data_IF_046257899118
#
_entry.id   IF_046257899118
#
_cell.length_a   1.000
_cell.length_b   1.000
_cell.length_c   1.000
_cell.angle_alpha   90.00
_cell.angle_beta   90.00
_cell.angle_gamma   90.00
#
_symmetry.space_group_name_H-M   'P 1'
#
loop_
_entity.id
_entity.type
_entity.pdbx_description
1 polymer ?
#
# COMPACT_ATOMS: atom_id res chain seq x y z
N UNK A 1 -27.09 18.01 7.82
CA UNK A 1 -26.34 17.35 6.61
C UNK A 1 -26.11 16.21 6.98
N UNK A 2 -25.73 15.30 6.45
CA UNK A 2 -24.69 14.02 6.59
C UNK A 2 -23.69 13.97 5.69
N UNK A 3 -22.41 13.38 6.27
CA UNK A 3 -21.15 13.36 5.91
C UNK A 3 -20.59 12.15 5.74
N UNK A 4 -19.84 11.82 4.60
CA UNK A 4 -19.55 10.19 4.39
C UNK A 4 -18.37 10.39 3.29
N UNK A 5 -17.16 9.81 4.23
CA UNK A 5 -16.02 9.99 3.17
C UNK A 5 -15.50 8.47 2.62
N UNK A 6 -14.90 8.57 1.55
CA UNK A 6 -14.32 7.58 0.67
C UNK A 6 -13.08 7.95 0.52
N UNK A 7 -12.50 6.79 0.89
CA UNK A 7 -10.79 6.69 0.33
C UNK A 7 -11.02 5.81 -1.07
N UNK A 8 -10.57 6.06 -1.96
CA UNK A 8 -10.60 5.25 -2.99
C UNK A 8 -8.80 4.66 -3.49
N UNK A 9 -8.41 3.69 -3.38
CA UNK A 9 -7.04 3.28 -3.45
C UNK A 9 -7.40 2.90 -5.26
N UNK A 10 -6.29 3.21 -5.91
CA UNK A 10 -6.08 2.50 -7.12
C UNK A 10 -4.98 2.69 -7.55
N UNK A 11 -4.46 1.92 -8.92
CA UNK A 11 -2.80 1.93 -9.26
C UNK A 11 -2.81 2.51 -10.60
N UNK A 12 -4.00 3.55 -10.81
CA UNK A 12 -4.25 4.10 -12.21
C UNK A 12 -2.80 5.29 -12.29
N UNK A 13 -2.56 5.82 -11.81
CA UNK A 13 -1.41 6.85 -11.33
C UNK A 13 0.13 6.41 -12.28
N UNK A 14 0.27 4.91 -11.91
CA UNK A 14 1.24 4.00 -12.11
C UNK A 14 0.92 3.48 -13.61
N UNK A 15 -0.61 3.32 -14.38
CA UNK A 15 -0.65 2.77 -15.15
C UNK A 15 -0.24 3.54 -16.25
N UNK A 16 -1.26 5.39 -16.07
CA UNK A 16 -1.42 6.23 -16.71
C UNK A 16 -0.48 6.81 -16.76
N UNK A 17 1.02 7.14 -15.95
CA UNK A 17 2.24 7.54 -15.99
C UNK A 17 2.04 9.20 -15.42
N UNK A 18 3.33 9.80 -14.98
CA UNK A 18 2.93 11.18 -14.04
C UNK A 18 2.22 12.12 -14.89
N UNK A 19 2.16 12.10 -16.52
CA UNK A 19 2.34 12.87 -17.32
C UNK A 19 0.73 13.04 -17.45
N UNK A 20 -0.22 12.18 -17.48
CA UNK A 20 -1.11 11.43 -17.55
C UNK A 20 -2.11 12.13 -16.98
N UNK A 21 -2.79 13.23 -17.12
CA UNK A 21 -3.84 14.60 -16.48
C UNK A 21 -5.15 13.61 -16.80
N UNK A 22 -5.01 13.24 -18.14
CA UNK A 22 -6.42 12.65 -18.83
C UNK A 22 -7.23 11.40 -17.88
N UNK A 23 -6.82 10.70 -17.04
CA UNK A 23 -7.05 9.32 -16.59
C UNK A 23 -7.25 10.45 -15.31
N UNK A 24 -6.71 10.93 -14.66
CA UNK A 24 -6.94 11.81 -13.10
C UNK A 24 -8.66 12.61 -13.78
N UNK A 25 -8.50 13.30 -14.76
CA UNK A 25 -10.32 14.21 -15.50
C UNK A 25 -10.99 13.30 -15.56
N UNK A 26 -10.99 11.71 -16.07
CA UNK A 26 -12.22 10.87 -16.29
C UNK A 26 -12.52 10.28 -15.13
N UNK A 27 -11.39 9.99 -13.66
CA UNK A 27 -12.05 9.52 -12.38
C UNK A 27 -13.08 10.72 -11.81
N UNK A 28 -12.38 12.09 -11.97
CA UNK A 28 -13.16 13.24 -11.56
C UNK A 28 -14.85 13.46 -12.12
N UNK A 29 -14.59 13.15 -13.52
CA UNK A 29 -15.94 13.42 -13.98
C UNK A 29 -16.76 12.33 -13.62
N UNK A 30 -16.52 10.82 -13.32
CA UNK A 30 -17.22 9.39 -13.00
C UNK A 30 -17.95 9.96 -11.18
N UNK A 31 -17.02 10.43 -10.56
CA UNK A 31 -16.87 10.93 -9.22
C UNK A 31 -18.26 12.04 -9.47
N UNK A 32 -17.98 13.27 -10.61
CA UNK A 32 -19.32 13.88 -10.57
C UNK A 32 -20.87 13.64 -11.10
N UNK A 33 -20.66 13.00 -12.02
CA UNK A 33 -21.45 11.46 -12.45
C UNK A 33 -22.31 10.65 -11.75
N UNK A 34 -21.57 10.23 -10.71
CA UNK A 34 -22.19 9.78 -9.37
C UNK A 34 -23.08 10.09 -8.13
N UNK A 35 -22.12 11.40 -7.98
CA UNK A 35 -22.66 12.30 -6.64
C UNK A 35 -23.22 13.45 -7.03
N UNK A 36 -22.88 14.70 -8.49
CA UNK A 36 -23.06 15.67 -8.15
C UNK A 36 -24.20 16.01 -8.64
N UNK A 37 -25.28 15.24 -8.61
CA UNK A 37 -26.87 15.78 -8.14
C UNK A 37 -27.18 15.58 -7.23
N UNK A 38 -26.91 14.81 -6.20
CA UNK A 38 -27.39 14.26 -4.96
C UNK A 38 -26.34 14.71 -3.41
N UNK A 39 -25.12 15.19 -3.81
CA UNK A 39 -24.48 15.95 -2.32
C UNK A 39 -23.23 17.06 -3.21
N UNK A 40 -22.89 17.76 -1.76
CA UNK A 40 -21.63 18.22 -2.57
C UNK A 40 -20.52 17.63 -2.11
N UNK A 41 -19.44 18.02 -2.97
CA UNK A 41 -18.06 17.13 -3.24
C UNK A 41 -17.08 17.77 -2.87
N UNK A 42 -16.41 17.20 -2.12
CA UNK A 42 -14.82 17.54 -1.88
C UNK A 42 -13.91 16.36 -2.29
N UNK A 43 -13.00 16.90 -3.32
CA UNK A 43 -11.75 15.77 -3.75
C UNK A 43 -10.54 16.09 -3.50
N UNK A 44 -9.48 15.16 -2.91
CA UNK A 44 -8.12 15.42 -2.60
C UNK A 44 -7.68 13.65 -3.09
N UNK A 45 -7.00 14.57 -4.58
CA UNK A 45 -5.74 13.49 -4.97
C UNK A 45 -4.84 13.39 -4.16
N UNK A 46 -4.91 12.00 -3.95
CA UNK A 46 -3.15 11.63 -3.63
C UNK A 46 -2.62 10.86 -4.06
N UNK A 47 -1.29 10.47 -4.33
CA UNK A 47 -0.33 10.02 -5.16
C UNK A 47 -0.82 8.27 -5.84
N UNK A 48 -1.98 7.74 -4.81
CA UNK A 48 -2.56 6.30 -5.22
C UNK A 48 -3.96 6.01 -5.06
N UNK A 49 -4.35 7.35 -5.43
CA UNK A 49 -5.95 7.82 -5.17
C UNK A 49 -6.73 8.74 -5.00
N UNK A 50 -7.95 8.62 -4.30
CA UNK A 50 -8.53 9.58 -4.29
C UNK A 50 -9.09 9.78 -2.77
N UNK A 51 -9.06 10.71 -1.97
CA UNK A 51 -10.57 10.88 -1.00
C UNK A 51 -11.33 11.88 -1.29
N UNK A 52 -12.58 11.32 -0.74
CA UNK A 52 -14.25 12.22 -1.49
C UNK A 52 -14.81 11.94 0.14
N UNK A 53 -15.00 13.40 -0.06
CA UNK A 53 -15.80 13.71 1.17
C UNK A 53 -17.48 14.11 0.36
N UNK A 54 -18.15 13.34 0.85
CA UNK A 54 -19.68 13.71 0.58
C UNK A 54 -20.62 14.57 1.02
N UNK A 55 -20.85 15.82 1.23
CA UNK A 55 -21.91 15.76 2.33
C UNK A 55 -23.58 15.84 1.51
N UNK A 56 -24.39 15.69 2.12
CA UNK A 56 -25.74 15.19 1.61
C UNK A 56 -26.73 15.35 2.66
N UNK A 57 -28.36 15.38 2.26
CA UNK A 57 -29.80 15.35 2.99
C UNK A 57 -30.11 13.73 3.23
N UNK A 58 -31.06 13.43 4.30
CA UNK A 58 -31.38 12.20 4.26
C UNK A 58 -32.25 11.80 3.05
N UNK A 59 -32.86 12.40 2.25
CA UNK A 59 -33.52 12.19 0.93
C UNK A 59 -32.44 11.38 0.16
N UNK A 60 -31.43 12.11 -0.03
CA UNK A 60 -30.55 11.65 -0.68
C UNK A 60 -29.67 10.47 -0.48
N UNK A 61 -29.65 9.78 0.88
CA UNK A 61 -29.19 8.62 1.44
C UNK A 61 -28.82 7.49 0.19
N UNK A 62 -30.03 7.24 -0.47
CA UNK A 62 -30.10 6.06 -1.44
C UNK A 62 -29.07 6.05 -2.64
N UNK A 63 -29.59 7.12 -3.27
CA UNK A 63 -28.46 7.72 -4.44
C UNK A 63 -27.23 7.22 -4.15
N UNK A 64 -27.06 8.30 -3.24
CA UNK A 64 -25.35 8.27 -2.80
C UNK A 64 -24.97 7.05 -2.20
N UNK A 65 -25.73 5.73 -1.35
CA UNK A 65 -25.70 4.47 -1.66
C UNK A 65 -25.44 3.50 -2.77
N UNK A 66 -26.18 4.26 -3.74
CA UNK A 66 -26.19 3.44 -4.88
C UNK A 66 -25.28 3.91 -5.93
N UNK A 67 -24.84 5.22 -5.92
CA UNK A 67 -23.75 6.14 -6.31
C UNK A 67 -22.14 5.28 -5.96
N UNK A 68 -22.15 4.57 -5.07
CA UNK A 68 -20.51 4.22 -4.23
C UNK A 68 -20.45 2.94 -5.57
N UNK A 69 -21.18 1.52 -5.53
CA UNK A 69 -21.13 0.42 -6.07
C UNK A 69 -20.93 0.91 -7.62
N UNK A 70 -21.91 2.14 -7.97
CA UNK A 70 -21.61 2.27 -9.41
C UNK A 70 -20.23 3.17 -9.90
N UNK A 71 -19.92 3.99 -9.40
CA UNK A 71 -18.51 4.87 -9.33
C UNK A 71 -17.35 3.37 -9.61
N UNK A 72 -17.24 2.82 -8.62
CA UNK A 72 -16.60 1.46 -8.28
C UNK A 72 -16.38 0.87 -9.94
N UNK A 73 -17.79 0.30 -10.60
CA UNK A 73 -17.19 0.29 -11.92
C UNK A 73 -16.98 0.71 -12.62
N UNK A 74 -17.05 1.75 -12.69
CA UNK A 74 -17.20 3.13 -13.85
C UNK A 74 -15.51 3.22 -13.77
N UNK A 75 -14.69 2.80 -12.81
CA UNK A 75 -13.25 3.22 -12.64
C UNK A 75 -12.72 1.97 -13.15
N UNK A 76 -13.15 0.56 -12.66
CA UNK A 76 -13.01 -0.44 -12.77
C UNK A 76 -12.96 -0.64 -14.44
N UNK A 77 -13.68 -0.29 -15.12
CA UNK A 77 -13.96 -0.56 -16.51
C UNK A 77 -13.24 0.08 -17.41
N UNK A 78 -12.33 1.24 -16.83
CA UNK A 78 -11.24 1.79 -17.56
C UNK A 78 -9.76 0.40 -18.29
N UNK A 79 -10.00 -0.41 -17.02
CA UNK A 79 -9.12 -2.00 -17.60
C UNK A 79 -8.83 -2.03 -18.98
N UNK A 80 -10.17 -2.36 -19.53
CA UNK A 80 -10.77 -2.41 -20.96
C UNK A 80 -9.63 -1.68 -21.97
N UNK A 81 -9.23 -0.44 -21.52
CA UNK A 81 -8.31 0.55 -22.28
C UNK A 81 -7.05 0.72 -21.84
N UNK A 82 -6.56 0.20 -20.07
CA UNK A 82 -5.82 0.84 -19.81
C UNK A 82 -4.66 -0.74 -19.08
N UNK A 83 -5.39 -2.02 -19.15
CA UNK A 83 -4.80 -3.06 -18.53
C UNK A 83 -5.35 -3.10 -17.12
N UNK A 84 -4.63 -4.15 -16.31
CA UNK A 84 -4.71 -4.37 -14.84
C UNK A 84 -5.05 -3.66 -14.02
N UNK A 85 -6.42 -3.00 -13.55
CA UNK A 85 -6.54 -2.07 -12.80
C UNK A 85 -6.95 -2.66 -11.26
N UNK A 86 -5.74 -1.94 -10.22
CA UNK A 86 -6.40 -2.58 -9.04
C UNK A 86 -6.77 -1.23 -8.12
N UNK A 87 -8.60 -1.78 -7.98
CA UNK A 87 -9.32 -0.61 -7.17
C UNK A 87 -9.93 -1.05 -6.29
N UNK A 88 -9.95 -0.18 -5.53
CA UNK A 88 -10.77 -0.53 -3.75
C UNK A 88 -11.28 0.86 -3.27
N UNK A 89 -12.65 1.00 -2.80
CA UNK A 89 -13.31 2.19 -2.12
C UNK A 89 -13.52 1.37 -1.02
N UNK A 90 -13.00 1.92 0.21
CA UNK A 90 -13.68 2.23 1.65
C UNK A 90 -14.18 3.16 2.41
N UNK A 91 -15.01 3.06 2.71
CA UNK A 91 -16.29 3.90 2.77
C UNK A 91 -16.32 3.83 4.58
N UNK A 92 -16.50 5.38 4.93
CA UNK A 92 -16.72 5.92 6.05
C UNK A 92 -18.09 5.24 6.52
N UNK A 93 -18.52 4.98 8.03
CA UNK A 93 -19.77 5.43 8.10
C UNK A 93 -19.97 7.27 8.40
N UNK A 94 -22.01 6.80 7.68
CA UNK A 94 -22.44 8.65 7.79
C UNK A 94 -22.48 9.20 9.30
N UNK A 95 -21.80 10.12 9.15
CA UNK A 95 -21.30 11.56 10.24
C UNK A 95 -22.53 12.56 9.65
N UNK A 96 -22.98 12.77 10.99
CA UNK A 96 -23.95 14.12 11.16
C UNK A 96 -23.63 15.37 11.30
N UNK A 97 -22.18 15.21 11.58
CA UNK A 97 -21.03 16.57 11.95
C UNK A 97 -19.64 16.16 10.90
N UNK A 98 -19.81 17.64 10.88
CA UNK A 98 -18.56 17.94 9.94
C UNK A 98 -17.58 18.11 10.83
N UNK A 99 -17.52 18.19 12.51
CA UNK A 99 -16.31 18.04 13.24
C UNK A 99 -16.37 16.36 13.58
N UNK A 100 -16.51 15.15 12.48
CA UNK A 100 -16.04 13.90 12.71
C UNK A 100 -15.76 13.48 11.67
N UNK A 101 -15.55 14.19 10.82
CA UNK A 101 -14.36 14.26 9.36
C UNK A 101 -13.72 13.14 9.49
N UNK A 102 -12.63 13.61 10.36
CA UNK A 102 -11.18 13.50 10.74
C UNK A 102 -11.48 11.48 11.56
N UNK A 103 -12.62 11.02 12.31
CA UNK A 103 -12.85 9.63 12.54
C UNK A 103 -13.30 9.39 11.06
N UNK A 104 -14.31 9.82 10.18
CA UNK A 104 -14.64 9.35 9.24
C UNK A 104 -13.59 9.08 8.36
N UNK A 105 -12.71 9.96 8.01
CA UNK A 105 -11.31 9.74 7.02
C UNK A 105 -10.50 8.25 7.46
N UNK A 106 -10.30 7.93 8.61
CA UNK A 106 -9.72 6.95 9.36
C UNK A 106 -10.47 6.12 9.56
N UNK A 107 -11.83 5.74 9.20
CA UNK A 107 -12.61 4.69 8.88
C UNK A 107 -12.48 4.10 7.83
N UNK A 108 -12.54 5.28 6.57
CA UNK A 108 -12.89 5.00 5.13
C UNK A 108 -11.44 4.21 4.59
N UNK A 109 -10.37 4.64 5.12
CA UNK A 109 -8.98 4.83 4.80
C UNK A 109 -9.05 3.12 6.10
N UNK A 110 -9.32 2.42 6.81
CA UNK A 110 -9.38 1.54 7.48
C UNK A 110 -9.72 0.75 6.97
N UNK A 111 -11.24 0.68 6.17
CA UNK A 111 -12.11 -0.23 4.88
C UNK A 111 -10.84 -0.49 3.90
N UNK A 112 -10.42 0.67 3.55
CA UNK A 112 -9.57 0.53 2.34
C UNK A 112 -8.38 -0.40 1.90
N UNK A 113 -7.69 0.05 3.39
CA UNK A 113 -6.82 -1.54 3.33
C UNK A 113 -7.36 -2.61 4.00
N UNK A 114 -8.40 -2.94 3.93
CA UNK A 114 -9.03 -4.19 4.17
C UNK A 114 -9.07 -5.12 2.75
N UNK A 115 -8.69 -4.61 1.81
CA UNK A 115 -8.36 -5.11 0.57
C UNK A 115 -7.17 -6.15 0.43
N UNK A 116 -6.24 -5.93 1.66
CA UNK A 116 -5.03 -6.86 1.21
C UNK A 116 -5.55 -8.03 2.71
N UNK A 117 -5.85 -7.88 3.71
CA UNK A 117 -6.40 -8.49 4.62
C UNK A 117 -7.53 -9.87 4.01
N UNK A 118 -8.51 -9.02 3.45
CA UNK A 118 -9.71 -9.46 3.09
C UNK A 118 -9.66 -10.50 1.55
N UNK A 119 -8.23 -10.20 1.10
CA UNK A 119 -8.12 -10.63 -0.68
C UNK A 119 -9.44 -10.49 -1.30
N UNK A 120 -9.69 -9.37 -1.18
CA UNK A 120 -10.56 -9.09 -2.37
C UNK A 120 -10.87 -7.10 -2.53
N UNK A 121 -11.11 -7.47 -3.97
CA UNK A 121 -11.38 -5.91 -4.91
C UNK A 121 -12.80 -5.53 -4.12
N UNK A 122 -12.89 -4.05 -4.27
CA UNK A 122 -14.32 -3.89 -4.53
C UNK A 122 -14.76 -2.33 -3.60
N UNK A 123 -15.74 -2.52 -3.02
CA UNK A 123 -16.07 -1.52 -1.99
C UNK A 123 -16.45 -2.01 -0.90
N UNK A 124 -15.60 -1.56 0.28
CA UNK A 124 -15.62 -2.31 1.58
C UNK A 124 -16.24 -1.19 2.54
N UNK A 125 -16.77 -1.44 3.70
CA UNK A 125 -17.64 -0.62 4.33
C UNK A 125 -16.53 -0.64 5.80
N UNK A 126 -16.22 0.83 6.34
CA UNK A 126 -15.99 0.39 8.08
C UNK A 126 -16.56 -0.83 8.78
N UNK A 127 -17.66 -0.84 8.99
CA UNK A 127 -18.42 -2.02 9.77
C UNK A 127 -17.86 -3.30 8.98
N UNK A 128 -17.51 -3.65 8.61
CA UNK A 128 -16.63 -5.18 7.80
C UNK A 128 -16.04 -5.31 8.40
N UNK A 129 -14.84 -4.27 9.10
CA UNK A 129 -13.72 -4.06 9.60
C UNK A 129 -13.34 -3.93 11.07
N UNK A 130 -14.02 -3.17 11.21
CA UNK A 130 -14.21 -2.48 12.68
C UNK A 130 -14.33 -3.35 13.71
N UNK A 131 -15.13 -4.32 13.96
CA UNK A 131 -15.28 -5.47 14.53
C UNK A 131 -14.15 -6.45 14.94
N UNK A 132 -12.88 -6.44 13.60
CA UNK A 132 -11.72 -7.49 14.36
C UNK A 132 -11.20 -6.89 15.37
N UNK A 133 -10.65 -8.01 15.69
CA UNK A 133 -9.72 -8.09 16.47
C UNK A 133 -7.96 -7.17 16.09
N UNK A 134 -7.66 -6.47 17.07
CA UNK A 134 -6.56 -5.71 16.77
C UNK A 134 -4.75 -6.58 16.37
N UNK A 135 -4.04 -6.82 15.90
CA UNK A 135 -2.99 -7.38 15.78
C UNK A 135 -1.60 -6.71 16.14
N UNK A 136 -0.78 -7.51 16.89
CA UNK A 136 0.85 -6.70 17.46
C UNK A 136 1.32 -6.80 16.44
N UNK A 137 2.41 -6.25 16.32
CA UNK A 137 4.10 -6.34 15.73
C UNK A 137 4.33 -7.87 15.65
N UNK A 138 4.65 -8.24 17.43
CA UNK A 138 5.07 -9.34 17.66
C UNK A 138 4.58 -10.79 16.80
N UNK A 139 3.54 -10.64 16.71
CA UNK A 139 3.01 -11.64 16.20
C UNK A 139 3.40 -12.21 14.85
N UNK A 140 3.50 -11.03 14.09
CA UNK A 140 4.21 -11.08 12.73
C UNK A 140 5.57 -11.34 12.71
N UNK A 141 6.86 -10.61 13.37
CA UNK A 141 7.65 -11.00 13.81
C UNK A 141 8.00 -10.46 15.55
N UNK A 142 9.00 -11.08 16.01
CA UNK A 142 9.23 -10.70 16.88
C UNK A 142 10.59 -10.06 17.16
N UNK A 143 10.84 -9.12 18.29
CA UNK A 143 12.07 -7.91 18.44
C UNK A 143 13.67 -8.55 18.04
N UNK A 144 13.62 -9.87 18.38
CA UNK A 144 14.87 -10.98 17.92
C UNK A 144 14.63 -11.41 16.86
N UNK A 145 13.80 -11.84 15.99
CA UNK A 145 13.64 -12.17 14.47
C UNK A 145 13.70 -10.91 14.03
N UNK A 146 13.03 -9.70 14.20
CA UNK A 146 13.72 -8.09 13.21
C UNK A 146 15.34 -8.00 13.37
N UNK A 147 15.68 -7.93 14.51
CA UNK A 147 17.07 -8.00 14.80
C UNK A 147 17.98 -9.00 13.78
N UNK A 148 17.32 -10.14 13.41
CA UNK A 148 18.24 -11.23 12.60
C UNK A 148 18.09 -10.66 11.24
N UNK A 149 16.75 -9.89 10.79
CA UNK A 149 16.70 -9.65 9.14
C UNK A 149 17.62 -8.68 9.42
N UNK A 150 17.44 -7.32 10.68
CA UNK A 150 18.62 -6.04 10.09
C UNK A 150 19.83 -7.01 9.83
N UNK A 151 20.53 -7.92 10.87
CA UNK A 151 21.98 -8.26 10.62
C UNK A 151 21.96 -8.87 9.19
N UNK A 152 21.04 -9.83 8.68
CA UNK A 152 21.02 -10.37 7.39
C UNK A 152 21.24 -9.18 5.97
N UNK A 153 20.52 -8.42 6.43
CA UNK A 153 20.66 -6.56 5.33
C UNK A 153 21.48 -6.54 5.51
N UNK A 154 22.49 -6.26 7.28
CA UNK A 154 23.76 -5.49 7.55
C UNK A 154 24.93 -6.32 6.61
N UNK A 155 24.76 -7.47 6.72
CA UNK A 155 26.23 -8.20 6.53
C UNK A 155 25.83 -9.23 4.60
N UNK A 156 24.48 -8.73 4.06
CA UNK A 156 24.17 -9.36 2.92
C UNK A 156 24.41 -11.11 3.18
N UNK A 157 23.24 -11.54 4.14
CA UNK A 157 22.89 -13.18 3.89
C UNK A 157 21.89 -13.28 3.91
N UNK A 158 21.58 -13.73 2.14
CA UNK A 158 20.96 -13.72 1.40
C UNK A 158 20.14 -14.97 1.73
N UNK A 159 20.75 -15.84 2.09
CA UNK A 159 19.85 -17.41 2.42
C UNK A 159 19.33 -17.36 3.92
N UNK A 160 19.82 -16.73 4.50
CA UNK A 160 19.55 -16.36 6.05
C UNK A 160 18.46 -15.80 6.39
N UNK A 161 18.80 -14.41 5.12
CA UNK A 161 17.28 -13.98 5.14
C UNK A 161 15.97 -14.62 4.72
N UNK A 162 15.81 -15.32 3.60
CA UNK A 162 14.97 -15.72 3.03
C UNK A 162 14.51 -17.27 4.07
N UNK A 163 14.98 -17.47 4.74
CA UNK A 163 15.07 -18.36 6.05
C UNK A 163 14.13 -17.80 6.84
N UNK A 164 14.54 -16.53 7.37
CA UNK A 164 13.76 -15.77 7.97
C UNK A 164 12.97 -15.10 7.22
N UNK A 165 12.27 -14.82 6.70
CA UNK A 165 11.22 -14.28 5.76
C UNK A 165 10.33 -15.17 5.33
N UNK A 166 10.55 -16.44 5.34
CA UNK A 166 9.81 -17.89 5.14
C UNK A 166 8.92 -17.90 6.30
N UNK A 167 9.31 -17.57 7.55
CA UNK A 167 8.67 -17.40 8.71
C UNK A 167 7.59 -16.29 8.96
N UNK A 168 8.11 -15.17 8.26
CA UNK A 168 7.11 -13.91 8.78
C UNK A 168 6.21 -14.25 7.37
N UNK A 169 6.14 -14.52 6.12
CA UNK A 169 5.26 -15.10 5.01
C UNK A 169 4.35 -16.14 5.35
N UNK A 170 4.87 -16.81 6.01
CA UNK A 170 3.74 -18.31 6.36
C UNK A 170 2.45 -17.58 7.97
N UNK A 171 3.20 -16.75 8.51
CA UNK A 171 2.04 -16.03 9.71
C UNK A 171 1.51 -14.98 8.64
N UNK A 172 1.93 -14.21 8.12
CA UNK A 172 1.32 -13.32 7.27
C UNK A 172 -0.14 -14.02 6.45
N UNK A 173 -0.11 -14.95 6.45
CA UNK A 173 -1.31 -16.05 5.54
C UNK A 173 -2.45 -16.50 6.41
N UNK A 174 -2.24 -15.94 7.83
CA UNK A 174 -3.19 -16.39 8.87
C UNK A 174 -3.74 -14.77 9.16
N UNK A 175 -3.54 -14.07 8.28
CA UNK A 175 -4.19 -12.67 9.43
C UNK A 175 -5.07 -11.88 9.10
N UNK A 176 -6.11 -12.85 7.88
CA UNK A 176 -7.48 -12.32 7.44
C UNK A 176 -8.77 -12.03 8.37
N UNK A 177 -8.38 -12.41 9.94
CA UNK A 177 -9.22 -11.89 10.74
C UNK A 177 -8.98 -11.19 11.89
N UNK A 178 -7.96 -10.61 11.64
CA UNK A 178 -7.51 -9.15 12.30
C UNK A 178 -8.26 -7.92 11.74
N UNK A 179 -7.91 -6.55 12.55
CA UNK A 179 -8.43 -5.53 12.05
C UNK A 179 -6.59 -5.01 10.89
N UNK A 180 -7.20 -4.62 9.93
CA UNK A 180 -6.63 -4.15 8.66
C UNK A 180 -5.64 -2.84 8.91
N UNK A 181 -5.93 -2.10 9.90
CA UNK A 181 -4.83 -0.89 10.34
C UNK A 181 -3.82 -1.47 11.14
N UNK A 182 -4.56 -2.43 11.90
CA UNK A 182 -3.49 -2.97 12.88
C UNK A 182 -2.28 -4.17 12.31
N UNK A 183 -2.39 -4.68 10.77
CA UNK A 183 -1.98 -5.22 10.45
C UNK A 183 -0.84 -4.14 9.22
N UNK A 184 -1.37 -3.39 8.81
CA UNK A 184 -0.71 -2.40 8.73
C UNK A 184 -0.11 -1.57 8.97
N UNK A 185 0.33 -1.10 10.16
CA UNK A 185 1.40 -0.63 11.41
C UNK A 185 2.01 -1.46 11.21
N UNK A 186 1.60 -2.73 11.61
CA UNK A 186 2.74 -3.81 11.90
C UNK A 186 3.40 -4.18 10.40
N UNK A 187 3.08 -3.93 9.18
CA UNK A 187 3.77 -3.60 8.46
C UNK A 187 4.86 -2.72 8.13
N UNK A 188 4.03 -1.50 8.47
CA UNK A 188 5.17 -0.11 8.04
C UNK A 188 5.80 -0.34 9.46
N UNK A 189 6.00 -0.64 10.56
CA UNK A 189 7.16 -1.13 11.66
C UNK A 189 8.08 -2.27 11.32
N UNK A 190 7.73 -3.36 10.28
CA UNK A 190 8.85 -3.86 10.27
C UNK A 190 9.85 -3.56 8.79
N UNK A 191 8.85 -2.56 8.26
CA UNK A 191 9.49 -1.82 7.02
C UNK A 191 10.60 -0.90 7.41
N UNK A 192 10.01 0.14 8.70
CA UNK A 192 10.62 1.17 9.12
C UNK A 192 12.39 0.13 10.09
N UNK A 193 11.99 -1.15 10.90
CA UNK A 193 13.59 -1.87 11.15
C UNK A 193 14.10 -1.75 9.81
N UNK A 194 13.49 -2.43 8.89
CA UNK A 194 14.31 -2.89 7.85
C UNK A 194 15.28 -1.72 7.22
N UNK A 195 14.84 -1.03 6.97
CA UNK A 195 15.32 0.78 6.54
C UNK A 195 16.39 1.21 7.71
N UNK A 196 15.97 1.18 8.94
CA UNK A 196 16.69 1.62 9.77
C UNK A 196 18.00 0.87 9.97
N UNK A 197 18.26 -0.23 9.38
CA UNK A 197 19.72 -0.78 8.97
C UNK A 197 21.06 0.05 7.86
N UNK A 198 20.05 0.81 7.36
CA UNK A 198 20.84 1.91 7.03
C UNK A 198 21.23 3.47 6.96
N UNK A 199 22.77 4.39 6.84
CA UNK A 199 22.51 5.70 6.71
C UNK A 199 21.19 6.29 6.74
N UNK A 200 20.85 7.06 6.87
CA UNK A 200 19.49 8.08 6.46
C UNK A 200 20.00 8.86 5.47
N UNK A 201 19.25 9.19 4.33
CA UNK A 201 19.79 10.13 3.53
C UNK A 201 21.05 9.31 2.52
N UNK A 202 21.18 8.67 2.43
CA UNK A 202 21.85 7.99 1.71
C UNK A 202 21.41 7.43 0.37
N UNK A 203 22.22 7.33 -0.89
CA UNK A 203 21.24 6.55 -1.88
C UNK A 203 20.37 5.61 -1.90
N UNK A 204 21.35 4.50 -1.23
CA UNK A 204 20.91 3.13 -0.29
C UNK A 204 19.48 3.34 0.31
N UNK A 205 19.61 4.15 1.22
CA UNK A 205 18.14 4.41 2.17
C UNK A 205 17.35 4.70 1.08
N UNK A 206 17.58 5.70 0.74
CA UNK A 206 16.07 6.35 -0.43
C UNK A 206 16.17 5.34 -1.22
N UNK A 207 16.29 4.32 -2.45
CA UNK A 207 16.45 3.34 -3.13
C UNK A 207 15.60 2.06 -2.58
N UNK A 208 15.87 1.98 -1.03
CA UNK A 208 15.47 0.80 0.40
C UNK A 208 14.26 1.15 0.22
N UNK A 209 13.61 2.77 0.48
CA UNK A 209 12.56 3.69 1.39
C UNK A 209 11.64 3.36 -0.12
N UNK A 210 11.54 3.81 -1.28
CA UNK A 210 11.24 3.69 -2.33
C UNK A 210 10.36 1.85 -2.77
N UNK A 211 11.90 1.17 -3.13
CA UNK A 211 11.16 -0.11 -3.09
C UNK A 211 10.20 -0.82 -2.43
N UNK A 212 10.58 -0.78 -0.98
CA UNK A 212 9.78 -1.36 -0.02
C UNK A 212 8.36 -0.95 0.39
N UNK A 213 8.38 1.00 -0.09
CA UNK A 213 6.62 1.13 -0.27
C UNK A 213 5.79 1.07 -1.23
N UNK A 214 6.85 0.63 -2.48
CA UNK A 214 6.07 -0.30 -3.80
C UNK A 214 5.59 -1.02 -3.46
N UNK A 215 6.43 -2.30 -2.79
CA UNK A 215 6.29 -3.73 -2.21
C UNK A 215 4.80 -3.95 -1.46
N UNK A 216 4.32 -2.75 -0.73
CA UNK A 216 2.98 -2.69 -0.27
C UNK A 216 1.80 -2.35 -1.42
N UNK A 217 1.96 -1.31 -1.96
CA UNK A 217 1.29 -0.84 -3.00
C UNK A 217 0.95 -1.36 -4.14
N UNK A 218 1.55 -2.67 -4.48
CA UNK A 218 1.48 -3.65 -5.41
C UNK A 218 1.03 -4.45 -5.05
N UNK A 219 0.97 -4.79 -3.59
CA UNK A 219 0.40 -6.80 -3.35
C UNK A 219 -1.19 -6.09 -3.63
N UNK A 220 -1.74 -7.78 -3.92
CA UNK A 220 -3.06 -7.98 -4.14
C UNK A 220 -3.58 -8.61 -2.48
N UNK A 221 -2.29 -8.86 -1.66
CA UNK A 221 -3.16 -9.60 -0.39
C UNK A 221 -1.42 -9.46 0.81
N UNK A 222 -1.92 -9.64 1.84
CA UNK A 222 -0.93 -9.37 2.87
C UNK A 222 0.40 -10.27 2.76
N UNK A 223 0.20 -11.28 2.47
CA UNK A 223 1.25 -12.30 2.03
C UNK A 223 2.24 -11.72 1.20
N UNK A 224 1.68 -11.52 -0.09
CA UNK A 224 2.44 -10.52 -1.40
C UNK A 224 2.82 -9.50 -1.00
N UNK A 225 2.48 -8.58 0.18
CA UNK A 225 2.73 -7.65 0.43
C UNK A 225 4.82 -7.80 1.23
N UNK A 226 4.50 -9.20 1.77
CA UNK A 226 5.68 -9.42 2.51
C UNK A 226 6.62 -10.16 1.28
N UNK A 227 6.13 -11.22 0.69
CA UNK A 227 6.75 -11.89 -0.33
C UNK A 227 7.74 -10.01 -1.23
N UNK A 228 6.83 -9.20 -1.75
CA UNK A 228 7.14 -8.23 -2.37
C UNK A 228 8.58 -7.43 -1.54
N UNK A 229 8.21 -7.27 -0.24
CA UNK A 229 8.83 -6.42 0.75
C UNK A 229 10.30 -7.33 0.75
N UNK A 230 10.23 -9.15 1.04
CA UNK A 230 11.53 -9.96 0.79
C UNK A 230 12.19 -9.77 -0.47
N UNK A 231 11.87 -9.50 -1.63
CA UNK A 231 12.30 -9.30 -2.94
C UNK A 231 13.17 -8.38 -3.19
N UNK A 232 12.70 -6.85 -2.34
CA UNK A 232 13.09 -5.83 -2.51
C UNK A 232 14.48 -5.87 -1.86
N UNK A 233 14.34 -6.54 -0.96
CA UNK A 233 15.59 -6.06 0.45
C UNK A 233 16.52 -7.67 -0.19
N UNK A 234 16.16 -9.07 -0.87
CA UNK A 234 16.76 -9.54 -1.75
C UNK A 234 18.11 -8.89 -2.67
N UNK A 235 16.73 -8.55 -3.54
CA UNK A 235 17.58 -7.48 -4.98
C UNK A 235 18.46 -6.20 -4.36
N UNK A 236 18.35 -5.63 -3.42
CA UNK A 236 19.74 -4.75 -2.25
C UNK A 236 21.06 -6.16 -2.05
N UNK A 237 20.49 -6.92 -1.92
CA UNK A 237 21.68 -7.85 -1.00
C UNK A 237 22.73 -7.92 -2.44
N UNK A 238 21.91 -8.56 -3.82
CA UNK A 238 22.42 -8.93 -5.10
C UNK A 238 23.26 -7.69 -5.47
N UNK A 239 22.53 -6.69 -5.64
CA UNK A 239 23.48 -5.49 -5.95
C UNK A 239 24.45 -4.84 -5.15
N UNK A 240 24.39 -5.15 -3.69
CA UNK A 240 25.71 -4.95 -2.79
C UNK A 240 27.06 -5.65 -3.01
N UNK A 241 26.36 -7.66 -3.27
CA UNK A 241 27.45 -8.37 -3.46
C UNK A 241 28.18 -8.04 -4.96
N UNK A 242 27.56 -7.55 -5.54
CA UNK A 242 27.93 -7.49 -7.18
C UNK A 242 29.10 -6.26 -7.00
N UNK A 243 28.66 -4.92 -6.42
CA UNK A 243 29.95 -3.71 -6.31
C UNK A 243 30.50 -4.38 -5.75
N UNK A 244 30.93 -5.62 -4.68
CA UNK A 244 31.90 -5.58 -4.02
C UNK A 244 32.62 -6.45 -5.04
N UNK A 245 32.22 -7.65 -5.69
CA UNK A 245 32.78 -8.30 -6.81
C UNK A 245 33.66 -7.27 -7.67
N UNK A 246 32.94 -6.16 -8.32
CA UNK A 246 33.63 -5.51 -9.24
C UNK A 246 34.94 -4.70 -7.90
N UNK A 247 34.37 -4.44 -7.18
CA UNK A 247 35.61 -3.47 -6.59
C UNK A 247 36.96 -4.16 -6.19
N UNK A 248 36.54 -5.77 -5.78
CA UNK A 248 37.97 -6.66 -5.92
C UNK A 248 38.40 -7.25 -7.32
N UNK A 249 37.30 -6.72 -8.33
CA UNK A 249 37.95 -7.73 -9.49
C UNK A 249 39.07 -6.66 -10.27
N UNK A 250 38.29 -5.02 -9.88
CA UNK A 250 39.61 -3.83 -10.25
C UNK A 250 40.96 -3.62 -10.28
N UNK A 251 41.56 -4.37 -8.82
CA UNK A 251 42.83 -3.89 -8.82
C UNK A 251 43.70 -5.50 -9.31
N UNK A 252 43.19 -6.71 -9.92
CA UNK A 252 43.54 -8.10 -10.56
C UNK A 252 43.84 -7.58 -12.14
N UNK A 253 42.76 -6.66 -12.48
CA UNK A 253 42.74 -6.58 -14.10
C UNK A 253 43.78 -5.93 -14.12
N UNK A 254 43.82 -4.08 -13.26
CA UNK A 254 44.89 -3.09 -13.30
C UNK A 254 46.49 -4.09 -13.03
N UNK A 255 46.29 -5.40 -12.45
CA UNK A 255 47.99 -5.50 -12.08
C UNK A 255 48.35 -6.50 -13.00
N UNK A 256 46.93 -6.87 -14.50
CA UNK A 256 47.70 -8.17 -15.37
C UNK A 256 47.77 -6.53 -16.63
N UNK A 257 47.02 -5.11 -16.80
CA UNK A 257 47.76 -4.35 -17.48
C UNK A 257 48.66 -3.93 -17.15
N UNK A 258 49.74 -3.79 -15.89
CA UNK A 258 51.46 -3.09 -15.84
C UNK A 258 52.10 -4.66 -16.00
N UNK A 259 51.42 -5.57 -16.23
CA UNK A 259 52.65 -7.05 -16.72
C UNK A 259 52.76 -7.51 -17.73
N UNK A 260 51.94 -6.72 -18.90
CA UNK A 260 52.31 -6.78 -20.47
C UNK A 260 52.30 -5.28 -20.78
#
# INVERSE_FOLDING_TARGET
>A
GYYQVLCIFSNLSAVFGEQNLSGNGRVDRYIKESFGEHALIYTHNTFMGYVIVLNYTEEKKTEIRRGIPALYYKIRDLQETYGEIRLNIGCSRVKNSIRELIPAFREAHSAEWGRLVLSRNGVLDYDQVSGLPKFSMDQLVTGAELQQLCECMKYRRGSELGDSFKKVYQRAGTLNHFNPESIMYSFFDLRAGLISCFEENTPVWEHMYEDTYYAYLNARNFQQAIQNLYLACQKYIQEEQEKLREKKGKPILLAVQYVN
#
